data_IF_799455166232
#
_entry.id   IF_799455166232
#
_cell.length_a   1.000
_cell.length_b   1.000
_cell.length_c   1.000
_cell.angle_alpha   90.00
_cell.angle_beta   90.00
_cell.angle_gamma   90.00
#
_symmetry.space_group_name_H-M   'P 1'
#
loop_
_entity.id
_entity.type
_entity.pdbx_description
1 polymer ?
#
# COMPACT_ATOMS: atom_id res chain seq x y z
N UNK A 1 -1.89 -3.65 -24.11
CA UNK A 1 -1.37 -4.05 -22.64
C UNK A 1 -1.84 -5.78 -21.92
N UNK A 2 -0.95 -6.92 -22.24
CA UNK A 2 -1.56 -8.07 -21.72
C UNK A 2 -1.96 -8.26 -20.64
N UNK A 3 -3.23 -8.70 -19.87
CA UNK A 3 -3.70 -8.82 -18.83
C UNK A 3 -4.49 -10.28 -18.62
N UNK A 4 -3.94 -10.83 -17.78
CA UNK A 4 -4.67 -12.21 -17.09
C UNK A 4 -5.33 -11.65 -16.20
N UNK A 5 -6.60 -12.64 -15.84
CA UNK A 5 -7.50 -12.36 -14.31
C UNK A 5 -7.61 -13.57 -13.98
N UNK A 6 -7.10 -13.75 -12.69
CA UNK A 6 -7.37 -15.20 -12.07
C UNK A 6 -7.11 -15.46 -10.26
N UNK A 7 -7.54 -16.12 -9.69
CA UNK A 7 -7.39 -15.90 -8.33
C UNK A 7 -5.76 -16.67 -7.17
N UNK A 8 -5.57 -16.32 -6.88
CA UNK A 8 -4.32 -16.65 -6.09
C UNK A 8 -4.92 -17.14 -4.43
N UNK A 9 -5.34 -18.20 -4.24
CA UNK A 9 -5.88 -18.54 -2.84
C UNK A 9 -7.46 -17.91 -2.75
N UNK A 10 -7.96 -17.34 -3.41
CA UNK A 10 -9.30 -16.53 -3.83
C UNK A 10 -9.49 -15.22 -3.59
N UNK A 11 -8.02 -15.01 -3.54
CA UNK A 11 -8.13 -13.57 -4.27
C UNK A 11 -7.64 -12.77 -5.44
N UNK A 12 -8.34 -12.30 -5.69
CA UNK A 12 -8.69 -12.09 -7.05
C UNK A 12 -7.40 -11.23 -7.74
N UNK A 13 -6.74 -11.09 -8.05
CA UNK A 13 -5.83 -10.63 -8.98
C UNK A 13 -5.46 -10.71 -10.70
N UNK A 14 -4.77 -9.90 -10.92
CA UNK A 14 -4.35 -9.51 -12.15
C UNK A 14 -2.63 -9.56 -12.53
N UNK A 15 -2.37 -10.12 -13.71
CA UNK A 15 -1.18 -10.11 -13.98
C UNK A 15 -0.78 -9.56 -15.20
N UNK A 16 -0.70 -8.16 -15.26
CA UNK A 16 -0.33 -7.46 -16.19
C UNK A 16 1.13 -7.91 -17.11
N UNK A 17 1.22 -7.55 -18.37
CA UNK A 17 2.24 -7.84 -19.39
C UNK A 17 2.72 -9.40 -19.87
N UNK A 18 3.36 -9.14 -20.67
CA UNK A 18 3.81 -11.17 -20.99
C UNK A 18 5.07 -11.25 -20.07
N UNK A 19 4.98 -12.32 -20.33
CA UNK A 19 6.27 -13.60 -19.45
C UNK A 19 7.28 -12.76 -19.32
N UNK A 20 7.88 -12.81 -18.14
CA UNK A 20 9.06 -12.19 -17.69
C UNK A 20 9.89 -13.02 -16.19
N UNK A 21 10.89 -12.50 -15.78
CA UNK A 21 11.38 -13.29 -14.83
C UNK A 21 11.48 -12.24 -13.75
N UNK A 22 10.75 -10.67 -14.05
CA UNK A 22 10.55 -10.07 -12.99
C UNK A 22 9.38 -9.67 -13.20
N UNK A 23 9.16 -9.13 -11.60
CA UNK A 23 7.70 -8.42 -11.60
C UNK A 23 8.00 -7.68 -9.84
N UNK A 24 6.32 -7.24 -10.40
CA UNK A 24 6.45 -5.91 -9.34
C UNK A 24 4.93 -6.14 -8.35
N UNK A 25 4.97 -6.56 -7.14
CA UNK A 25 4.10 -6.95 -6.73
C UNK A 25 3.30 -5.32 -6.34
N UNK A 26 2.11 -4.97 -6.71
CA UNK A 26 1.53 -3.91 -6.60
C UNK A 26 0.14 -4.47 -5.75
N UNK A 27 0.41 -3.23 -4.30
CA UNK A 27 -0.63 -3.51 -3.36
C UNK A 27 -1.64 -1.70 -3.29
N UNK A 28 -2.62 -2.02 -3.60
CA UNK A 28 -3.07 -0.70 -3.59
C UNK A 28 -4.05 0.11 -2.28
N UNK A 29 -4.25 1.12 -2.18
CA UNK A 29 -4.66 1.85 -0.68
C UNK A 29 -6.19 1.82 -0.38
N UNK A 30 -6.82 2.38 0.59
CA UNK A 30 -7.98 2.20 0.77
C UNK A 30 -9.03 3.19 -0.19
N UNK A 31 -10.17 2.66 -0.22
CA UNK A 31 -11.02 2.79 -1.45
C UNK A 31 -10.62 2.59 -3.09
N UNK A 32 -9.71 1.86 -3.04
CA UNK A 32 -8.98 1.97 -4.46
C UNK A 32 -9.32 -0.15 -4.51
N UNK A 33 -8.16 -0.27 -5.80
CA UNK A 33 -8.73 -1.88 -5.93
C UNK A 33 -7.20 -2.12 -7.16
N UNK A 34 -7.16 -3.35 -7.65
CA UNK A 34 -6.27 -4.03 -8.41
C UNK A 34 -6.26 -3.35 -9.81
N UNK A 35 -7.49 -2.75 -10.26
CA UNK A 35 -7.26 -1.94 -11.41
C UNK A 35 -7.12 -0.35 -11.53
N UNK A 36 -7.04 0.25 -10.35
CA UNK A 36 -6.78 2.00 -10.05
C UNK A 36 -5.84 2.55 -11.05
N UNK A 37 -6.18 4.02 -11.03
CA UNK A 37 -5.28 4.72 -12.08
C UNK A 37 -3.65 4.43 -11.77
N UNK A 38 -3.54 4.48 -10.73
CA UNK A 38 -2.08 4.33 -10.54
C UNK A 38 -0.87 2.91 -10.70
N UNK A 39 -2.40 1.71 -10.43
CA UNK A 39 -1.90 0.57 -10.86
C UNK A 39 -1.24 0.32 -12.19
N UNK A 40 -2.25 1.37 -12.98
CA UNK A 40 -2.52 0.86 -14.19
C UNK A 40 -1.53 1.97 -15.03
N UNK A 41 -1.10 2.80 -14.53
CA UNK A 41 -0.02 3.82 -14.98
C UNK A 41 1.09 2.71 -14.15
N UNK A 42 1.89 2.07 -13.58
CA UNK A 42 2.83 1.39 -12.89
C UNK A 42 3.10 0.32 -13.77
N UNK A 43 2.19 -0.49 -14.29
CA UNK A 43 2.00 -1.12 -14.88
C UNK A 43 2.63 -0.96 -16.64
N UNK A 44 1.91 0.15 -16.56
CA UNK A 44 2.20 0.63 -18.23
C UNK A 44 3.74 0.49 -18.38
N UNK A 45 4.39 1.86 -17.34
CA UNK A 45 5.46 1.28 -17.27
C UNK A 45 6.78 0.23 -16.65
N UNK A 46 5.91 -0.27 -16.12
CA UNK A 46 6.96 -1.60 -15.49
C UNK A 46 7.31 -2.29 -16.84
N UNK A 47 5.87 -2.50 -17.63
CA UNK A 47 6.01 -3.42 -18.68
C UNK A 47 7.03 -3.40 -19.95
N UNK A 48 7.20 -1.32 -20.07
CA UNK A 48 8.33 -1.18 -21.02
C UNK A 48 9.73 -1.25 -20.48
N UNK A 49 10.36 -1.59 -19.13
CA UNK A 49 10.98 -2.33 -17.86
C UNK A 49 11.37 -3.40 -18.25
N UNK A 50 10.56 -4.02 -18.92
CA UNK A 50 10.55 -5.95 -18.93
C UNK A 50 10.05 -6.40 -17.85
N UNK A 51 9.22 -5.93 -17.02
CA UNK A 51 8.74 -6.45 -15.38
C UNK A 51 7.12 -6.87 -16.05
N UNK A 52 6.63 -7.65 -15.34
CA UNK A 52 5.54 -7.99 -15.14
C UNK A 52 5.11 -7.12 -13.74
N UNK A 53 3.39 -7.28 -13.51
CA UNK A 53 2.99 -6.33 -12.23
C UNK A 53 1.54 -7.32 -11.88
N UNK A 54 2.05 -7.97 -10.59
CA UNK A 54 0.65 -8.43 -10.07
C UNK A 54 0.24 -7.96 -9.26
N UNK A 55 -1.39 -7.63 -9.41
CA UNK A 55 -2.22 -6.49 -8.21
C UNK A 55 -3.16 -7.66 -8.21
N UNK A 56 -3.82 -7.16 -6.84
CA UNK A 56 -4.41 -7.88 -6.73
C UNK A 56 -5.78 -6.88 -5.19
N UNK A 57 -6.81 -7.28 -5.13
CA UNK A 57 -7.73 -6.66 -4.30
C UNK A 57 -7.22 -7.01 -2.63
N UNK A 58 -7.47 -5.77 -1.88
CA UNK A 58 -7.76 -6.31 -1.03
C UNK A 58 -8.90 -6.51 -0.05
N UNK A 59 -9.14 -7.16 1.22
CA UNK A 59 -10.39 -7.25 1.88
C UNK A 59 -11.44 -5.91 1.64
N UNK A 60 -12.74 -6.38 1.54
CA UNK A 60 -13.65 -5.19 1.39
C UNK A 60 -13.56 -3.72 0.25
N UNK A 61 -12.51 -4.85 -1.13
CA UNK A 61 -12.07 -4.16 -2.10
C UNK A 61 -12.39 -4.29 -3.35
N UNK A 62 -12.73 -3.68 -3.98
CA UNK A 62 -12.64 -4.09 -5.59
C UNK A 62 -13.54 -5.63 -5.63
N UNK A 63 -13.10 -6.20 -5.84
CA UNK A 63 -14.52 -7.55 -6.75
C UNK A 63 -14.17 -8.36 -5.17
N UNK A 64 -13.93 -8.57 -3.79
CA UNK A 64 -13.85 -8.16 -2.45
C UNK A 64 -14.63 -7.54 -1.78
N UNK A 65 -15.25 -6.56 -2.37
CA UNK A 65 -16.39 -5.30 -1.40
C UNK A 65 -16.96 -6.06 -0.55
N UNK A 66 -17.98 -7.13 -1.06
CA UNK A 66 -19.07 -7.90 -0.12
C UNK A 66 -18.52 -9.01 0.52
N UNK A 67 -17.13 -9.52 0.60
CA UNK A 67 -17.28 -9.92 1.89
C UNK A 67 -16.68 -9.89 3.21
N UNK A 68 -17.12 -11.04 4.05
CA UNK A 68 -17.36 -11.16 5.58
C UNK A 68 -16.19 -10.36 6.26
N UNK A 69 -14.84 -10.46 5.64
CA UNK A 69 -13.60 -10.19 5.91
C UNK A 69 -13.42 -9.10 5.63
N UNK A 70 -13.17 -8.11 7.08
CA UNK A 70 -12.85 -6.81 7.26
C UNK A 70 -11.23 -6.42 6.78
N UNK A 71 -11.49 -5.39 5.86
CA UNK A 71 -9.83 -4.52 5.78
C UNK A 71 -9.39 -4.09 6.81
N UNK A 72 -8.58 -5.55 7.99
CA UNK A 72 -8.07 -5.07 8.71
C UNK A 72 -6.50 -5.30 8.41
N UNK A 73 -5.59 -4.93 9.02
CA UNK A 73 -4.35 -4.95 8.88
C UNK A 73 -4.15 -6.91 9.10
N UNK A 74 -4.35 -7.37 9.94
CA UNK A 74 -4.27 -9.11 10.65
C UNK A 74 -4.65 -9.46 9.35
N UNK A 75 -5.29 -9.58 8.46
CA UNK A 75 -5.92 -10.36 7.69
C UNK A 75 -5.59 -9.48 6.10
N UNK A 76 -5.52 -8.47 5.70
CA UNK A 76 -4.47 -7.97 4.84
C UNK A 76 -2.80 -8.15 4.85
N UNK A 77 -2.00 -8.41 5.63
CA UNK A 77 -0.88 -8.97 6.17
C UNK A 77 -0.55 -10.49 5.66
N UNK A 78 -1.52 -11.37 6.40
CA UNK A 78 -1.88 -13.15 6.11
C UNK A 78 -1.98 -12.68 4.50
N UNK A 79 -3.17 -12.21 3.49
CA UNK A 79 -3.24 -11.98 1.79
C UNK A 79 -1.60 -11.68 1.16
N UNK A 80 -1.20 -10.49 2.05
CA UNK A 80 0.26 -10.31 1.27
C UNK A 80 1.06 -11.47 1.49
N UNK A 81 1.18 -12.00 2.28
CA UNK A 81 1.68 -13.40 2.95
C UNK A 81 1.97 -14.40 1.52
N UNK A 82 0.27 -14.73 1.38
CA UNK A 82 -0.03 -15.81 0.23
C UNK A 82 0.58 -15.27 -1.12
N UNK A 83 0.31 -13.70 -1.18
CA UNK A 83 0.66 -13.52 -2.30
C UNK A 83 2.31 -13.31 -2.84
N UNK A 84 3.03 -12.95 -1.87
CA UNK A 84 4.51 -12.95 -1.62
C UNK A 84 5.26 -14.33 -1.75
N UNK A 85 4.19 -15.27 -1.27
CA UNK A 85 4.84 -16.97 -1.36
C UNK A 85 4.27 -17.40 -2.96
N UNK A 86 3.25 -16.95 -3.37
CA UNK A 86 3.07 -17.29 -4.86
C UNK A 86 3.95 -16.85 -5.89
N UNK A 87 4.37 -15.66 -5.58
CA UNK A 87 5.28 -14.79 -6.49
C UNK A 87 6.89 -15.46 -6.63
N UNK A 88 7.21 -15.84 -5.54
CA UNK A 88 8.52 -16.67 -5.17
C UNK A 88 8.13 -17.80 -5.82
N UNK A 89 7.56 -18.36 -6.01
CA UNK A 89 7.79 -19.64 -6.73
C UNK A 89 7.48 -19.40 -8.27
N UNK A 90 7.57 -18.42 -8.86
CA UNK A 90 7.17 -18.18 -10.34
C UNK A 90 8.22 -17.05 -10.82
N UNK A 91 8.68 -16.04 -10.22
CA UNK A 91 9.71 -15.33 -10.69
C UNK A 91 11.20 -14.64 -9.79
N UNK A 92 11.96 -14.75 -10.36
CA UNK A 92 13.54 -14.85 -9.91
C UNK A 92 13.53 -13.67 -9.38
N UNK A 93 13.27 -12.20 -9.78
CA UNK A 93 13.21 -10.79 -9.36
C UNK A 93 12.19 -10.34 -8.52
N UNK A 94 11.88 -10.15 -7.56
CA UNK A 94 10.83 -9.36 -6.94
C UNK A 94 10.76 -7.82 -6.68
N UNK A 95 10.15 -6.67 -7.19
CA UNK A 95 9.74 -5.64 -7.02
C UNK A 95 8.56 -5.59 -5.88
N UNK A 96 8.38 -4.33 -5.10
CA UNK A 96 7.27 -4.18 -4.70
C UNK A 96 6.98 -2.29 -5.29
N UNK A 97 5.49 -2.41 -5.23
CA UNK A 97 4.74 -0.95 -5.49
C UNK A 97 3.55 -1.13 -4.64
N UNK A 98 3.50 0.02 -3.64
CA UNK A 98 2.62 0.30 -2.79
C UNK A 98 2.48 1.86 -2.74
N UNK A 99 0.73 1.58 -2.04
CA UNK A 99 0.12 3.14 -1.99
C UNK A 99 -0.71 3.32 -0.36
N UNK A 100 -0.62 4.45 -0.02
CA UNK A 100 -1.51 4.32 1.28
C UNK A 100 -1.26 3.08 2.19
N UNK A 101 -2.04 2.85 2.67
CA UNK A 101 -2.03 1.86 3.52
C UNK A 101 -1.64 0.68 3.03
N UNK A 102 -1.92 0.67 1.72
CA UNK A 102 -0.87 -0.73 1.00
C UNK A 102 0.49 -0.70 1.13
N UNK A 103 0.99 0.43 1.93
CA UNK A 103 2.50 0.65 2.09
C UNK A 103 2.81 -0.25 3.74
N UNK A 104 1.83 0.35 4.42
CA UNK A 104 1.94 -0.02 5.92
C UNK A 104 1.22 -1.80 6.05
N UNK A 105 1.12 -2.11 5.27
CA UNK A 105 0.57 -3.58 5.30
C UNK A 105 1.91 -4.67 4.28
N UNK A 106 2.40 -3.69 3.70
CA UNK A 106 3.53 -4.36 2.80
C UNK A 106 4.99 -4.20 3.80
N UNK A 107 5.01 -3.01 4.41
CA UNK A 107 6.01 -2.85 5.90
C UNK A 107 5.81 -4.20 6.36
N UNK A 108 4.79 -4.66 7.23
CA UNK A 108 4.57 -5.46 7.89
C UNK A 108 4.91 -6.65 7.64
N UNK A 109 4.42 -6.90 6.08
CA UNK A 109 4.58 -8.24 5.63
C UNK A 109 5.86 -8.53 4.78
N UNK A 110 6.21 -7.91 4.43
CA UNK A 110 7.66 -7.63 3.61
C UNK A 110 8.76 -7.59 4.35
N UNK A 111 9.21 -7.13 5.27
CA UNK A 111 10.12 -6.71 6.76
C UNK A 111 11.56 -7.84 6.31
N UNK A 112 11.19 -9.40 6.00
CA UNK A 112 12.08 -10.02 5.87
C UNK A 112 12.35 -11.17 4.62
N UNK A 113 11.35 -10.61 3.67
CA UNK A 113 11.18 -10.85 2.17
C UNK A 113 12.56 -10.22 1.28
N UNK A 114 12.65 -11.61 0.11
CA UNK A 114 13.53 -11.11 -0.64
C UNK A 114 12.69 -10.09 -1.97
N UNK A 115 12.64 -8.68 -1.08
CA UNK A 115 12.53 -8.00 -2.30
C UNK A 115 13.66 -7.03 -2.95
N UNK A 116 13.61 -6.47 -3.79
CA UNK A 116 15.11 -6.02 -4.49
C UNK A 116 14.12 -4.82 -4.25
N UNK A 117 13.50 -4.18 -4.78
CA UNK A 117 12.81 -2.50 -4.27
C UNK A 117 11.88 -2.62 -3.76
N UNK A 118 11.78 -1.83 -2.99
CA UNK A 118 10.45 -0.56 -3.69
C UNK A 118 9.81 0.53 -3.67
N UNK A 119 8.42 0.57 -4.10
CA UNK A 119 8.08 2.13 -4.52
C UNK A 119 7.05 2.22 -3.92
N UNK A 120 7.04 3.46 -3.01
CA UNK A 120 5.80 4.23 -2.14
C UNK A 120 5.40 4.95 -2.78
N UNK A 121 4.06 5.54 -2.75
CA UNK A 121 3.36 6.05 -3.28
C UNK A 121 2.44 6.91 -2.21
N UNK A 122 2.37 7.94 -1.82
CA UNK A 122 1.95 8.37 -0.23
C UNK A 122 1.84 7.10 0.59
N UNK A 123 2.59 7.18 1.32
CA UNK A 123 2.78 5.63 2.07
C UNK A 123 2.10 6.32 3.30
N UNK A 124 1.24 5.19 4.04
CA UNK A 124 1.29 5.28 5.77
C UNK A 124 2.69 4.32 6.28
N UNK A 125 3.26 5.30 7.20
CA UNK A 125 4.17 4.63 7.79
C UNK A 125 3.81 4.74 9.00
N UNK A 126 3.06 4.98 9.41
CA UNK A 126 2.34 4.85 11.31
C UNK A 126 1.14 5.02 11.04
N UNK A 127 0.06 3.89 11.29
CA UNK A 127 -0.99 3.45 11.11
C UNK A 127 -1.53 3.85 12.68
N UNK A 128 -1.05 3.51 13.32
CA UNK A 128 -1.32 4.07 15.03
C UNK A 128 -1.85 5.47 14.92
N UNK A 129 -1.00 6.55 14.86
CA UNK A 129 -0.68 7.66 14.48
C UNK A 129 -2.42 8.28 13.48
N UNK A 130 -2.44 7.45 12.61
CA UNK A 130 -3.86 7.56 11.75
C UNK A 130 -4.85 7.23 12.50
N UNK A 131 -5.06 6.11 13.26
CA UNK A 131 -6.02 6.04 14.05
C UNK A 131 -6.30 6.76 14.77
N UNK A 132 -5.68 7.47 15.65
CA UNK A 132 -5.29 8.51 16.81
C UNK A 132 -5.33 9.72 16.39
N UNK A 133 -5.33 9.94 15.32
CA UNK A 133 -5.65 11.64 14.64
C UNK A 133 -7.19 11.33 14.29
N UNK A 134 -7.32 9.81 13.83
CA UNK A 134 -9.29 9.81 13.03
C UNK A 134 -10.11 9.95 14.99
N UNK A 135 -9.35 9.36 15.89
CA UNK A 135 -10.35 9.24 17.15
C UNK A 135 -10.00 10.95 17.84
N UNK A 136 -9.36 11.17 18.04
CA UNK A 136 -9.64 12.61 17.90
C UNK A 136 -10.01 13.64 17.49
N UNK A 137 -10.16 13.39 15.78
CA UNK A 137 -11.13 14.22 14.97
C UNK A 137 -12.67 13.95 15.14
N UNK A 138 -13.03 12.76 15.58
CA UNK A 138 -14.41 12.02 15.80
C UNK A 138 -14.68 12.01 17.32
N UNK A 139 -13.55 12.45 18.31
CA UNK A 139 -14.34 12.50 19.67
C UNK A 139 -14.27 11.55 20.17
N UNK A 140 -13.80 10.34 19.99
CA UNK A 140 -13.65 8.91 20.36
C UNK A 140 -12.18 8.65 21.28
N UNK A 141 -13.11 8.28 22.66
CA UNK A 141 -11.48 7.90 23.52
C UNK A 141 -11.36 6.14 23.04
N UNK A 142 -10.31 6.19 23.56
CA UNK A 142 -9.51 4.60 23.70
C UNK A 142 -10.54 3.79 24.59
N UNK A 143 -11.06 4.30 25.60
CA UNK A 143 -12.06 3.64 26.74
C UNK A 143 -13.08 3.11 25.43
N UNK A 144 -13.61 4.61 24.96
CA UNK A 144 -14.79 3.86 24.23
C UNK A 144 -14.83 3.13 22.87
N UNK A 145 -13.69 3.09 22.19
CA UNK A 145 -13.64 2.19 21.15
C UNK A 145 -13.01 0.59 21.97
N UNK A 146 -12.62 0.65 23.09
CA UNK A 146 -12.53 -0.71 23.98
C UNK A 146 -13.56 -0.84 24.20
N UNK A 147 -14.56 -0.35 24.65
CA UNK A 147 -16.00 -1.20 24.91
C UNK A 147 -17.31 -1.28 23.67
N UNK A 148 -16.62 -0.05 22.85
CA UNK A 148 -17.77 -0.89 21.90
C UNK A 148 -17.16 -1.54 20.87
N UNK A 149 -15.86 -2.01 20.85
CA UNK A 149 -14.91 -2.89 19.88
C UNK A 149 -14.86 -2.08 18.35
N UNK A 150 -15.76 -1.64 18.07
CA UNK A 150 -15.87 -1.46 16.59
C UNK A 150 -17.06 0.21 16.47
N UNK A 151 -16.35 1.48 16.13
CA UNK A 151 -16.95 2.51 16.39
C UNK A 151 -16.85 2.92 14.54
N UNK A 152 -18.11 3.16 13.82
CA UNK A 152 -18.14 3.52 12.51
C UNK A 152 -18.25 5.49 12.79
N UNK A 153 -17.53 6.01 11.79
CA UNK A 153 -17.03 7.61 11.94
C UNK A 153 -17.91 7.75 10.43
N UNK A 154 -18.11 9.51 11.19
CA UNK A 154 -19.04 10.15 9.59
C UNK A 154 -18.33 10.34 8.38
N UNK A 155 -17.40 9.73 8.29
CA UNK A 155 -16.76 9.75 7.12
C UNK A 155 -16.54 8.26 6.18
N UNK A 156 -17.39 7.32 6.81
CA UNK A 156 -17.80 5.76 6.37
C UNK A 156 -16.57 4.84 6.98
N UNK A 157 -15.16 5.39 7.81
CA UNK A 157 -14.36 4.56 8.18
C UNK A 157 -14.35 3.73 9.38
N UNK A 158 -14.61 2.67 9.47
CA UNK A 158 -14.84 1.84 11.14
C UNK A 158 -13.05 2.14 11.41
N UNK A 159 -13.29 2.38 12.81
CA UNK A 159 -11.90 2.36 13.93
C UNK A 159 -12.51 0.57 14.89
N UNK A 160 -11.60 -0.16 14.70
CA UNK A 160 -11.68 -1.32 15.46
C UNK A 160 -10.81 -1.59 16.69
N UNK A 161 -11.02 -1.78 17.87
CA UNK A 161 -10.27 -2.18 19.36
C UNK A 161 -9.31 -2.88 18.78
N UNK A 162 -9.45 -4.03 18.06
CA UNK A 162 -8.24 -5.23 17.83
C UNK A 162 -7.30 -4.59 17.28
N UNK A 163 -7.80 -3.77 15.87
CA UNK A 163 -6.91 -2.97 14.88
C UNK A 163 -6.27 -2.27 15.81
N UNK A 164 -6.57 -1.48 16.68
CA UNK A 164 -5.51 -0.29 17.32
C UNK A 164 -4.67 -0.96 17.71
N UNK A 165 -4.94 -2.17 18.75
CA UNK A 165 -4.32 -3.07 19.62
C UNK A 165 -3.15 -3.84 18.96
N UNK A 166 -3.42 -4.32 17.58
CA UNK A 166 -2.39 -5.30 16.88
C UNK A 166 -1.13 -3.93 16.16
N UNK A 167 -1.49 -2.31 15.94
CA UNK A 167 -0.65 -1.69 15.20
C UNK A 167 0.06 -1.22 16.37
N UNK A 168 -0.42 -0.93 17.83
CA UNK A 168 0.71 -1.08 18.96
C UNK A 168 1.40 -1.86 19.33
N UNK A 169 1.33 -3.11 18.90
CA UNK A 169 2.00 -4.26 19.53
C UNK A 169 2.83 -4.64 18.43
N UNK A 170 2.73 -4.41 16.96
CA UNK A 170 3.62 -4.81 15.84
C UNK A 170 3.81 -3.21 15.25
N UNK A 171 4.34 -2.26 15.61
CA UNK A 171 5.52 -1.41 15.39
C UNK A 171 6.06 -1.53 13.88
N UNK A 172 6.51 -0.38 12.84
CA UNK A 172 7.46 -0.53 11.86
C UNK A 172 8.41 -0.42 12.66
N UNK A 173 9.58 -1.50 12.97
CA UNK A 173 11.13 -1.49 13.51
C UNK A 173 11.92 -2.28 12.64
N UNK A 174 11.25 -2.55 11.79
CA UNK A 174 12.67 -3.05 10.66
C UNK A 174 12.37 -2.78 9.40
N UNK A 175 13.36 -2.06 8.38
CA UNK A 175 12.98 -1.81 6.91
C UNK A 175 14.69 -1.82 6.02
N UNK A 176 14.67 -2.92 5.74
CA UNK A 176 16.20 -2.66 4.87
C UNK A 176 16.04 -2.72 3.33
N UNK A 177 14.52 -2.57 2.41
CA UNK A 177 14.56 -2.53 1.22
C UNK A 177 14.89 -1.65 0.65
N UNK A 178 15.73 -1.30 -0.40
CA UNK A 178 15.53 -0.05 -1.29
C UNK A 178 14.50 0.85 -1.73
N UNK A 179 14.15 1.78 -0.98
CA UNK A 179 12.86 2.27 -1.25
C UNK A 179 13.46 3.61 -1.94
N UNK A 180 11.77 4.09 -2.80
CA UNK A 180 11.73 5.42 -2.80
C UNK A 180 10.49 6.05 -2.65
N UNK A 181 10.55 6.67 -2.00
CA UNK A 181 9.09 7.35 -1.60
C UNK A 181 8.70 8.93 -2.54
N UNK A 182 7.34 8.65 -2.81
CA UNK A 182 6.93 9.89 -3.57
C UNK A 182 5.65 9.92 -2.82
N UNK A 183 5.79 11.60 -2.07
CA UNK A 183 5.18 12.21 -1.06
C UNK A 183 4.13 13.75 -1.64
N UNK A 184 3.35 13.99 -1.51
CA UNK A 184 2.55 15.07 -2.09
C UNK A 184 2.89 16.15 -0.72
N UNK A 185 3.09 17.51 -0.82
CA UNK A 185 3.17 18.03 0.01
C UNK A 185 1.77 18.77 0.60
N UNK A 186 1.20 18.41 0.28
CA UNK A 186 -0.75 18.89 0.66
C UNK A 186 -1.19 17.71 0.89
N UNK A 187 -0.42 16.52 1.50
CA UNK A 187 -1.41 15.23 2.35
C UNK A 187 -1.51 15.48 3.62
N UNK A 188 -2.68 15.69 3.47
CA UNK A 188 -3.66 16.08 5.17
C UNK A 188 -3.72 14.43 5.99
N UNK A 189 -3.67 13.27 5.96
CA UNK A 189 -3.27 12.45 6.01
C UNK A 189 -1.95 11.70 6.83
N UNK A 190 -1.04 11.54 6.05
CA UNK A 190 0.40 11.47 6.59
C UNK A 190 0.64 12.76 6.50
N UNK A 191 1.51 13.04 7.93
CA UNK A 191 2.57 14.39 8.28
C UNK A 191 4.13 13.98 7.91
N UNK A 192 4.29 14.84 7.30
CA UNK A 192 5.55 14.91 6.32
C UNK A 192 6.60 14.45 7.28
N UNK A 193 6.39 15.31 8.38
CA UNK A 193 7.46 14.51 9.69
C UNK A 193 7.74 13.23 10.22
N UNK A 194 6.21 12.42 9.77
CA UNK A 194 6.55 11.59 10.15
C UNK A 194 6.73 10.27 9.07
N UNK A 195 6.47 10.71 7.77
CA UNK A 195 7.49 10.24 6.42
C UNK A 195 8.90 10.33 6.11
N UNK A 196 9.08 11.72 6.33
CA UNK A 196 10.29 12.25 6.73
C UNK A 196 11.60 11.54 7.27
N UNK A 197 11.26 11.71 9.03
CA UNK A 197 11.57 10.89 10.01
C UNK A 197 12.20 9.35 9.67
N UNK A 198 10.77 8.25 8.38
CA UNK A 198 10.63 7.16 7.76
C UNK A 198 11.63 6.62 7.22
N UNK A 199 12.12 8.17 6.11
CA UNK A 199 12.80 8.31 5.16
C UNK A 199 14.14 8.06 5.57
N UNK A 200 14.70 9.17 6.61
CA UNK A 200 15.50 9.03 7.38
C UNK A 200 16.12 8.01 8.10
N UNK A 201 15.30 7.07 8.96
CA UNK A 201 15.69 5.97 9.87
C UNK A 201 16.06 4.53 9.00
N UNK A 202 15.18 4.73 7.53
CA UNK A 202 15.56 3.82 6.79
C UNK A 202 16.32 3.81 5.56
N UNK A 203 16.82 4.84 5.51
CA UNK A 203 17.21 5.58 4.32
C UNK A 203 16.90 5.10 2.89
N UNK A 204 15.68 5.49 3.03
CA UNK A 204 14.77 5.50 1.42
C UNK A 204 14.88 6.72 1.12
N UNK A 205 15.27 7.25 -0.55
CA UNK A 205 15.31 8.43 -1.27
C UNK A 205 13.35 9.15 -0.75
N UNK A 206 13.48 9.94 -0.66
CA UNK A 206 12.19 10.83 -0.46
C UNK A 206 12.18 11.85 -1.80
N UNK A 207 10.90 11.85 -2.26
CA UNK A 207 10.65 12.93 -3.44
C UNK A 207 9.55 13.51 -3.19
N UNK A 208 9.21 15.25 -3.02
CA UNK A 208 8.40 15.81 -2.50
C UNK A 208 7.52 16.51 -3.76
N UNK A 209 6.27 16.09 -3.84
CA UNK A 209 5.40 17.09 -4.88
C UNK A 209 4.53 18.06 -4.28
N UNK A 210 4.82 19.42 -4.55
CA UNK A 210 4.79 20.55 -3.67
C UNK A 210 2.97 20.77 -3.97
N UNK A 211 2.54 19.96 -4.98
CA UNK A 211 1.13 20.94 -5.04
C UNK A 211 0.31 18.96 -4.71
N UNK A 212 1.44 17.86 -4.39
CA UNK A 212 0.20 16.29 -4.21
C UNK A 212 -0.42 16.62 -3.59
N UNK A 213 -1.43 15.92 -3.71
CA UNK A 213 -2.35 15.83 -2.11
C UNK A 213 -1.99 13.91 -2.16
N UNK A 214 -3.00 13.32 -0.85
CA UNK A 214 -2.52 12.42 -0.05
C UNK A 214 -2.89 11.24 -2.02
N UNK A 215 -4.01 11.27 -2.12
CA UNK A 215 -4.64 10.55 -3.25
C UNK A 215 -4.23 11.56 -4.45
N UNK A 216 -3.02 10.98 -5.09
CA UNK A 216 -2.79 11.13 -6.77
C UNK A 216 -4.16 11.01 -7.59
N UNK A 217 -4.95 11.78 -8.30
CA UNK A 217 -5.76 11.45 -9.05
C UNK A 217 -6.00 12.75 -9.76
N UNK A 218 -5.86 13.88 -10.43
CA UNK A 218 -5.11 14.94 -10.79
C UNK A 218 -4.43 14.62 -12.37
N UNK A 219 -4.89 15.07 -13.45
CA UNK A 219 -3.89 15.13 -14.38
C UNK A 219 -1.98 14.98 -14.27
N UNK A 220 -1.93 16.00 -13.40
CA UNK A 220 -0.74 16.77 -12.89
C UNK A 220 -0.23 15.69 -12.06
N UNK A 221 -1.12 15.41 -11.14
CA UNK A 221 -0.19 14.76 -9.71
C UNK A 221 0.41 12.95 -11.29
N UNK A 222 -0.57 12.35 -12.17
CA UNK A 222 -0.53 11.32 -12.23
C UNK A 222 0.74 11.66 -13.22
N UNK A 223 0.63 12.32 -13.87
CA UNK A 223 2.23 12.72 -14.89
C UNK A 223 3.46 12.84 -14.27
N UNK A 224 3.42 13.53 -13.22
CA UNK A 224 4.42 13.53 -11.68
C UNK A 224 4.53 12.32 -11.57
N UNK A 225 3.80 11.35 -11.26
CA UNK A 225 3.77 9.87 -10.89
C UNK A 225 4.33 9.18 -11.52
N UNK A 226 4.10 9.17 -12.64
CA UNK A 226 4.56 8.50 -13.99
C UNK A 226 6.21 8.91 -14.15
N UNK A 227 6.40 10.38 -14.67
CA UNK A 227 7.95 10.45 -14.49
C UNK A 227 8.76 9.97 -13.57
N UNK A 228 7.97 9.94 -11.89
CA UNK A 228 8.99 9.22 -10.95
C UNK A 228 9.20 8.25 -11.41
N UNK A 229 8.17 7.56 -11.54
CA UNK A 229 8.05 5.43 -12.00
C UNK A 229 9.51 5.56 -13.14
N UNK A 230 9.36 6.36 -14.23
CA UNK A 230 9.95 6.25 -15.34
C UNK A 230 11.75 6.38 -14.63
N UNK A 231 11.95 7.16 -13.85
CA UNK A 231 13.20 7.22 -13.32
C UNK A 231 13.44 6.46 -12.23
N UNK A 232 12.42 5.47 -11.56
CA UNK A 232 12.93 4.30 -10.36
C UNK A 232 12.75 2.96 -10.76
N UNK A 233 12.24 2.89 -12.09
CA UNK A 233 12.19 1.23 -12.31
C UNK A 233 13.18 1.48 -13.21
N UNK A 234 14.17 0.45 -13.07
CA UNK A 234 15.58 0.13 -13.39
C UNK A 234 15.34 -0.59 -14.45
#
# INVERSE_FOLDING_TARGET
MFKDKFKISNIPTILWGEKSEKIFIAVHGNMSNKEDAVIKILAKEAIKKGYQVLSFDLPEHGERKNESTPCKVQYCVSDLSVIVNYVKEHWKEVSLFACSMGAYFSLLAYKNNMIKKALFLSPVVNMEKIIENMMMWFNITPERLKKEFTIETPIGQKLYWDYYCYVKENPINKWSIDTNILYGAKDELCEFEIINYFAQKYCCELEVMDTGEHYFHTKEQLDVFQQWLQKHIA
#
